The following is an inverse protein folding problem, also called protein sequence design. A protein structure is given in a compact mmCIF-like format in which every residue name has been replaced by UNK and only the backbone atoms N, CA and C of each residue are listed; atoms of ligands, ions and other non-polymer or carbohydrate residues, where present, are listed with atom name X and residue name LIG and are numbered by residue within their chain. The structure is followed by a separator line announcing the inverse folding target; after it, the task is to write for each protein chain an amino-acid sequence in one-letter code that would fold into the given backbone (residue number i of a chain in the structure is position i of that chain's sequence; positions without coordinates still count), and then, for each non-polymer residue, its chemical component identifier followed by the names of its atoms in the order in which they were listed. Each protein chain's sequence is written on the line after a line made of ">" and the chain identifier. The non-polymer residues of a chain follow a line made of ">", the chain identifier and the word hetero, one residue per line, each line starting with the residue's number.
data_IF_874981724408
#
_entry.id   IF_874981724408
#
_cell.length_a   1.000
_cell.length_b   1.000
_cell.length_c   1.000
_cell.angle_alpha   90.00
_cell.angle_beta   90.00
_cell.angle_gamma   90.00
#
_symmetry.space_group_name_H-M   'P 1'
#
loop_
_entity.id
_entity.type
_entity.pdbx_description
1 polymer ?
#
# COMPACT_ATOMS: atom_id res chain seq x y z
N UNK A 1 16.42 0.17 -21.20
CA UNK A 1 17.07 -0.65 -19.65
C UNK A 1 16.11 0.60 -19.10
N UNK A 2 15.39 -0.20 -18.53
CA UNK A 2 14.25 0.56 -17.47
C UNK A 2 13.28 -0.83 -17.23
N UNK A 3 12.49 -0.48 -16.45
CA UNK A 3 11.69 -1.12 -15.86
C UNK A 3 10.15 -1.05 -16.69
N UNK A 4 10.16 -0.58 -17.98
CA UNK A 4 8.56 0.08 -18.33
C UNK A 4 8.66 1.45 -18.12
N UNK A 5 7.30 2.07 -18.88
CA UNK A 5 6.46 3.01 -18.57
C UNK A 5 5.77 3.64 -17.61
N UNK A 6 4.74 2.49 -16.75
CA UNK A 6 4.10 2.76 -15.70
C UNK A 6 3.83 3.48 -14.63
N UNK A 7 5.31 2.86 -13.89
CA UNK A 7 5.89 3.89 -12.90
C UNK A 7 5.93 5.54 -13.33
N UNK A 8 6.89 5.77 -14.14
CA UNK A 8 7.08 7.16 -15.46
C UNK A 8 5.73 7.76 -15.73
N UNK A 9 4.95 7.87 -16.01
CA UNK A 9 3.80 7.59 -16.71
C UNK A 9 3.19 8.42 -14.99
N UNK A 10 3.07 7.48 -14.09
CA UNK A 10 2.49 7.87 -12.88
C UNK A 10 2.95 9.21 -12.25
N UNK A 11 4.81 9.26 -12.36
CA UNK A 11 5.47 10.23 -12.05
C UNK A 11 4.61 11.71 -12.79
N UNK A 12 4.87 11.30 -14.36
CA UNK A 12 4.30 12.67 -14.97
C UNK A 12 3.08 13.42 -14.89
N UNK A 13 1.83 12.18 -14.46
CA UNK A 13 0.67 12.52 -13.97
C UNK A 13 0.74 13.00 -12.92
N UNK A 14 1.31 13.14 -11.94
CA UNK A 14 1.30 13.94 -10.38
C UNK A 14 2.09 15.25 -11.08
N UNK A 15 2.47 15.44 -11.59
CA UNK A 15 3.42 16.78 -11.85
C UNK A 15 2.68 17.57 -13.01
N UNK A 16 2.26 16.81 -14.04
CA UNK A 16 0.94 17.87 -14.67
C UNK A 16 -0.33 17.80 -13.67
N UNK A 17 -1.01 17.35 -12.94
CA UNK A 17 -1.75 17.87 -11.93
C UNK A 17 -1.27 18.66 -10.88
N UNK A 18 -0.25 18.85 -10.61
CA UNK A 18 0.20 19.71 -9.79
C UNK A 18 0.20 21.02 -10.34
N UNK A 19 0.75 20.87 -11.37
CA UNK A 19 1.10 21.97 -12.74
C UNK A 19 -0.41 22.60 -12.96
N UNK A 20 -1.47 22.00 -13.06
CA UNK A 20 -2.82 22.01 -13.54
C UNK A 20 -3.97 22.56 -12.16
N UNK A 21 -3.31 22.79 -11.02
CA UNK A 21 -4.23 23.42 -9.53
C UNK A 21 -4.95 22.50 -9.89
N UNK A 22 -4.76 20.56 -10.09
CA UNK A 22 -5.81 19.79 -9.38
C UNK A 22 -5.45 19.19 -7.96
N UNK A 23 -6.18 18.80 -6.94
CA UNK A 23 -5.90 18.07 -5.86
C UNK A 23 -5.93 16.61 -6.00
N UNK A 24 -4.42 16.30 -5.74
CA UNK A 24 -4.47 15.06 -6.14
C UNK A 24 -3.50 13.71 -5.19
N UNK A 25 -3.65 12.83 -5.24
CA UNK A 25 -3.01 11.65 -4.18
C UNK A 25 -2.77 10.59 -5.82
N UNK A 26 -0.75 10.55 -5.24
CA UNK A 26 -0.37 9.37 -5.65
C UNK A 26 -0.66 8.05 -4.81
N UNK A 27 -0.95 7.04 -5.17
CA UNK A 27 -0.78 6.23 -3.98
C UNK A 27 0.05 4.98 -4.76
N UNK A 28 1.44 4.36 -4.23
CA UNK A 28 1.48 3.03 -4.11
C UNK A 28 2.72 2.54 -3.03
N UNK A 29 3.37 1.57 -2.86
CA UNK A 29 4.21 0.45 -2.30
C UNK A 29 5.55 1.42 -1.88
N UNK A 30 6.19 1.40 -0.91
CA UNK A 30 7.05 2.02 -0.43
C UNK A 30 8.07 0.49 -0.78
N UNK A 31 8.69 0.01 -1.72
CA UNK A 31 9.34 -0.78 -1.73
C UNK A 31 10.96 -0.99 -1.49
N UNK A 32 11.63 -1.04 -0.52
CA UNK A 32 12.59 -1.22 0.34
C UNK A 32 14.11 -1.71 -0.64
N UNK A 33 14.02 -1.98 -2.28
CA UNK A 33 15.38 -1.92 -2.97
C UNK A 33 14.58 -1.80 -4.22
N UNK A 34 13.97 -0.81 -4.09
CA UNK A 34 13.22 -0.05 -5.15
C UNK A 34 12.80 -0.95 -6.71
N UNK A 35 13.44 -0.38 -7.62
CA UNK A 35 13.02 -0.91 -9.19
C UNK A 35 14.18 -2.08 -9.34
N UNK A 36 15.54 -1.72 -9.53
CA UNK A 36 16.47 -2.52 -9.02
C UNK A 36 17.78 -1.52 -10.25
N UNK A 37 18.81 -1.97 -9.38
CA UNK A 37 20.10 -1.20 -9.52
C UNK A 37 20.31 -2.28 -10.93
N UNK A 38 20.96 -1.33 -11.80
CA UNK A 38 21.39 -1.93 -13.44
C UNK A 38 22.89 -2.16 -13.14
N UNK A 39 23.73 -3.09 -13.46
CA UNK A 39 24.84 -3.49 -13.49
C UNK A 39 25.19 -3.80 -14.60
N UNK A 40 26.54 -3.51 -15.60
CA UNK A 40 26.52 -4.32 -16.56
C UNK A 40 28.02 -5.03 -16.32
N UNK A 41 27.64 -6.69 -16.68
CA UNK A 41 28.76 -7.65 -16.24
C UNK A 41 28.75 -8.43 -17.90
N UNK A 42 30.09 -8.58 -18.25
CA UNK A 42 30.11 -9.15 -19.57
C UNK A 42 29.87 -8.96 -20.25
N UNK A 43 29.70 -7.25 -20.87
CA UNK A 43 28.89 -6.64 -21.90
C UNK A 43 26.80 -6.96 -21.92
N UNK A 44 26.22 -7.42 -20.54
CA UNK A 44 25.27 -7.78 -20.41
C UNK A 44 24.23 -7.08 -19.12
N UNK A 45 23.55 -6.44 -19.23
CA UNK A 45 22.63 -5.86 -18.35
C UNK A 45 22.72 -7.15 -17.18
N UNK A 46 22.54 -7.14 -16.15
CA UNK A 46 22.44 -7.37 -14.65
C UNK A 46 21.72 -6.41 -13.47
N UNK A 47 20.73 -7.25 -13.05
CA UNK A 47 19.85 -6.56 -12.21
C UNK A 47 20.09 -6.80 -10.56
N UNK A 48 20.48 -5.80 -10.08
CA UNK A 48 20.72 -6.14 -8.89
C UNK A 48 19.94 -5.64 -7.40
N UNK A 49 19.59 -5.61 -6.41
CA UNK A 49 19.06 -4.84 -5.14
C UNK A 49 19.01 -3.67 -5.09
N UNK A 50 18.80 -2.51 -5.08
CA UNK A 50 18.86 -1.38 -5.16
C UNK A 50 18.33 -0.91 -3.68
N UNK A 51 19.14 -1.06 -2.62
CA UNK A 51 19.01 -0.41 -1.38
C UNK A 51 19.13 1.03 -0.96
N UNK A 52 18.36 1.55 -1.87
CA UNK A 52 17.85 3.10 -2.28
C UNK A 52 17.72 3.66 -0.42
N UNK A 53 17.30 3.18 0.60
CA UNK A 53 16.95 3.58 1.84
C UNK A 53 18.03 3.59 2.61
N UNK A 54 19.21 3.01 2.46
CA UNK A 54 20.38 2.66 3.28
C UNK A 54 20.95 3.92 4.22
N UNK A 55 20.66 4.77 3.33
CA UNK A 55 21.18 6.52 3.89
C UNK A 55 19.77 7.27 4.20
N UNK A 56 18.47 6.70 4.73
CA UNK A 56 17.63 7.42 4.24
C UNK A 56 16.81 8.00 2.94
N UNK A 57 16.02 8.48 3.49
CA UNK A 57 15.46 9.40 2.27
C UNK A 57 14.86 11.28 2.32
N UNK A 58 15.70 11.81 1.99
CA UNK A 58 15.18 13.35 2.91
C UNK A 58 13.61 14.56 2.64
N UNK A 59 13.34 13.63 1.48
CA UNK A 59 12.15 13.83 0.92
C UNK A 59 10.84 13.35 1.12
N UNK A 60 10.57 12.30 1.79
CA UNK A 60 9.88 11.57 2.63
C UNK A 60 9.36 11.91 3.71
N UNK A 61 8.56 11.91 4.58
CA UNK A 61 7.99 12.25 5.44
C UNK A 61 6.98 11.08 6.14
N UNK A 62 7.57 10.11 7.12
CA UNK A 62 6.86 8.75 7.80
C UNK A 62 5.51 9.58 8.69
N UNK A 63 3.85 9.22 8.02
CA UNK A 63 2.61 9.51 9.01
C UNK A 63 2.14 8.63 9.37
N UNK A 64 2.21 8.25 10.75
CA UNK A 64 2.21 6.68 11.55
C UNK A 64 0.89 6.93 12.21
N UNK A 65 0.92 8.39 12.29
CA UNK A 65 -1.25 8.75 12.56
C UNK A 65 -2.08 8.47 11.27
N UNK A 66 -1.33 8.25 10.15
CA UNK A 66 -2.57 7.75 9.50
C UNK A 66 -2.73 6.33 8.84
N UNK A 67 -1.36 5.28 9.68
CA UNK A 67 -1.45 4.27 9.09
C UNK A 67 -2.96 3.69 9.78
N UNK A 68 -3.16 2.18 8.62
CA UNK A 68 -3.99 1.67 8.43
C UNK A 68 -3.73 -0.21 8.46
N UNK A 69 -4.76 -0.67 9.11
CA UNK A 69 -4.86 -2.07 9.27
C UNK A 69 -5.16 -2.61 7.89
N UNK A 70 -4.32 -3.31 7.56
CA UNK A 70 -4.75 -4.55 6.11
C UNK A 70 -4.65 -6.01 6.46
N UNK A 71 -5.85 -6.44 6.23
CA UNK A 71 -6.37 -7.98 6.82
C UNK A 71 -5.97 -9.40 5.36
N UNK A 72 -5.34 -10.21 5.41
CA UNK A 72 -4.83 -11.06 4.50
C UNK A 72 -5.79 -12.08 5.15
N UNK A 73 -6.44 -12.98 3.90
CA UNK A 73 -7.25 -14.49 4.05
C UNK A 73 -7.91 -14.48 5.14
N UNK A 74 -8.35 -15.50 6.09
CA UNK A 74 -9.16 -15.87 6.76
C UNK A 74 -10.90 -15.91 6.24
N UNK A 75 -12.07 -15.43 7.35
CA UNK A 75 -13.43 -15.93 6.86
C UNK A 75 -14.23 -15.08 7.04
N UNK A 76 -14.91 -15.00 6.56
CA UNK A 76 -16.56 -14.08 7.28
C UNK A 76 -17.50 -14.59 7.53
N UNK A 77 -17.52 -14.71 8.42
CA UNK A 77 -19.13 -15.47 9.87
C UNK A 77 -20.48 -14.41 9.69
N UNK A 78 -20.88 -14.53 9.63
CA UNK A 78 -22.01 -13.65 9.13
C UNK A 78 -23.04 -13.94 10.33
N UNK A 79 -24.12 -13.10 11.38
CA UNK A 79 -24.57 -13.01 12.46
C UNK A 79 -25.51 -12.04 12.08
N UNK A 80 -26.95 -12.30 12.34
CA UNK A 80 -28.03 -11.45 12.43
C UNK A 80 -27.80 -10.48 13.33
N UNK A 81 -28.54 -9.35 13.24
CA UNK A 81 -28.68 -8.30 13.71
C UNK A 81 -30.24 -7.90 14.43
N UNK A 82 -30.46 -8.23 15.21
CA UNK A 82 -32.35 -8.23 15.48
C UNK A 82 -32.41 -7.24 15.70
N UNK A 83 -31.31 -6.10 16.36
CA UNK A 83 -32.20 -4.54 16.53
C UNK A 83 -31.56 -3.53 15.35
N UNK A 84 -30.91 -3.66 14.41
CA UNK A 84 -30.79 -3.19 13.22
C UNK A 84 -31.36 -4.26 11.64
N UNK A 85 -32.05 -4.65 12.24
CA UNK A 85 -32.64 -6.19 11.35
C UNK A 85 -32.17 -5.84 9.96
N UNK A 86 -30.44 -6.52 10.23
CA UNK A 86 -29.57 -6.61 9.14
C UNK A 86 -28.29 -7.62 9.34
N UNK A 87 -27.84 -8.11 8.19
CA UNK A 87 -26.45 -8.93 8.32
C UNK A 87 -25.36 -8.14 9.09
N UNK A 88 -24.69 -8.81 9.86
CA UNK A 88 -23.55 -8.60 10.52
C UNK A 88 -22.18 -9.20 10.05
N UNK A 89 -21.71 -8.65 9.00
CA UNK A 89 -20.06 -9.47 8.52
C UNK A 89 -19.29 -9.17 9.58
N UNK A 90 -18.50 -10.24 9.88
CA UNK A 90 -17.39 -10.13 10.98
C UNK A 90 -15.96 -11.16 10.46
N UNK A 91 -15.07 -10.32 9.89
CA UNK A 91 -14.19 -10.87 9.27
C UNK A 91 -13.24 -11.46 10.58
N UNK A 92 -13.19 -13.09 10.61
CA UNK A 92 -12.02 -13.82 11.25
C UNK A 92 -11.00 -14.59 10.84
N UNK A 93 -10.11 -14.92 11.62
CA UNK A 93 -8.69 -15.78 11.31
C UNK A 93 -8.05 -15.35 10.49
N UNK A 94 -8.09 -13.60 10.08
CA UNK A 94 -6.98 -13.05 9.10
C UNK A 94 -5.91 -13.15 9.59
N UNK A 95 -4.77 -12.98 8.91
CA UNK A 95 -3.37 -12.12 9.03
C UNK A 95 -3.59 -10.60 8.88
N UNK A 96 -2.59 -9.76 9.87
CA UNK A 96 -2.78 -8.37 9.54
C UNK A 96 -1.71 -7.67 9.73
N UNK A 97 -1.41 -6.56 8.70
CA UNK A 97 -0.43 -6.00 8.51
C UNK A 97 -0.72 -4.34 8.80
N UNK A 98 0.44 -3.59 9.34
CA UNK A 98 0.21 -2.36 9.17
C UNK A 98 0.43 -1.21 8.06
N UNK A 99 0.00 -1.13 7.53
CA UNK A 99 -0.04 -0.32 6.66
C UNK A 99 0.56 1.44 6.92
N UNK A 100 2.07 1.38 7.06
CA UNK A 100 2.39 3.24 7.01
C UNK A 100 2.78 3.87 6.17
N UNK A 101 2.06 5.13 6.06
CA UNK A 101 2.39 6.02 4.60
C UNK A 101 3.52 7.11 4.97
N UNK A 102 4.31 7.13 3.65
CA UNK A 102 5.36 8.01 3.84
C UNK A 102 5.55 9.13 2.57
N UNK A 103 4.90 10.39 3.08
CA UNK A 103 4.18 11.33 2.24
C UNK A 103 5.42 11.95 1.32
N UNK A 104 5.47 11.99 0.17
CA UNK A 104 6.50 12.79 -0.77
C UNK A 104 5.81 14.42 -1.54
N UNK A 105 6.43 15.57 -0.97
CA UNK A 105 5.80 16.13 -1.95
C UNK A 105 5.75 16.39 -3.38
N UNK A 106 4.92 17.27 -4.27
CA UNK A 106 4.58 17.24 -5.31
C UNK A 106 4.21 18.40 -6.39
N UNK A 107 5.34 19.26 -6.43
CA UNK A 107 5.18 20.31 -6.21
C UNK A 107 4.94 21.21 -7.91
N UNK A 108 3.82 22.24 -8.09
CA UNK A 108 3.46 22.55 -9.34
C UNK A 108 4.33 23.70 -10.18
N UNK A 109 4.19 23.92 -11.48
CA UNK A 109 5.17 24.49 -12.03
C UNK A 109 4.44 25.95 -11.74
N UNK A 110 5.36 26.28 -11.33
CA UNK A 110 5.26 28.24 -11.23
C UNK A 110 3.65 28.44 -10.82
N UNK A 111 3.63 27.76 -9.22
CA UNK A 111 2.17 28.12 -8.62
C UNK A 111 2.53 27.59 -7.44
N UNK A 112 1.49 27.57 -6.20
CA UNK A 112 1.45 27.40 -4.86
C UNK A 112 1.06 25.76 -4.75
N UNK A 113 0.61 25.05 -5.88
CA UNK A 113 0.29 23.51 -5.14
C UNK A 113 1.11 22.93 -4.43
N UNK A 114 1.02 21.56 -3.85
CA UNK A 114 1.51 20.99 -3.44
C UNK A 114 1.07 19.67 -3.31
N UNK A 115 0.82 18.85 -4.09
CA UNK A 115 0.28 17.58 -3.83
C UNK A 115 1.06 16.37 -3.27
N UNK A 116 0.50 15.38 -2.82
CA UNK A 116 1.15 14.28 -2.10
C UNK A 116 1.62 12.85 -3.40
N UNK A 117 2.35 12.47 -3.20
CA UNK A 117 2.83 11.04 -3.27
C UNK A 117 2.74 10.00 -2.11
N UNK A 118 1.67 9.59 -1.73
CA UNK A 118 1.25 8.73 -0.80
C UNK A 118 2.20 7.08 -0.33
N UNK A 119 3.16 6.60 -0.65
CA UNK A 119 3.81 5.01 -0.60
C UNK A 119 3.68 4.66 0.85
N UNK A 120 3.35 3.02 0.78
CA UNK A 120 3.47 2.66 2.13
C UNK A 120 4.01 1.33 2.18
N UNK A 121 4.62 1.68 3.57
CA UNK A 121 5.40 0.58 3.79
C UNK A 121 4.61 -0.46 4.95
N UNK A 122 4.97 -1.33 5.27
CA UNK A 122 4.20 -2.54 5.94
C UNK A 122 5.16 -2.67 7.38
N UNK A 123 4.04 -2.61 8.27
CA UNK A 123 4.78 -2.84 9.52
C UNK A 123 4.17 -3.95 10.10
N UNK A 124 4.72 -4.43 11.37
CA UNK A 124 4.27 -5.76 12.30
C UNK A 124 2.66 -5.15 13.04
N UNK A 125 1.95 -5.78 13.48
CA UNK A 125 0.90 -5.48 13.95
C UNK A 125 1.26 -5.67 15.51
N UNK A 126 1.75 -6.38 15.77
CA UNK A 126 2.68 -6.70 17.20
C UNK A 126 4.26 -6.77 16.82
N UNK A 127 4.44 -5.94 18.22
CA UNK A 127 5.97 -5.83 18.44
C UNK A 127 6.63 -6.98 18.28
N UNK A 128 8.18 -7.27 18.50
CA UNK A 128 8.92 -8.20 18.63
C UNK A 128 8.49 -9.26 19.88
N UNK A 129 8.39 -10.55 19.46
CA UNK A 129 7.77 -11.84 20.99
C UNK A 129 8.91 -11.93 21.31
N UNK A 130 9.27 -11.54 22.00
CA UNK A 130 9.93 -11.48 23.88
C UNK A 130 9.66 -12.65 23.90
N UNK A 131 9.32 -13.19 24.35
CA UNK A 131 8.69 -14.48 24.92
C UNK A 131 8.97 -15.76 24.53
N UNK A 132 8.80 -15.85 22.85
CA UNK A 132 9.24 -16.71 22.11
C UNK A 132 10.95 -17.10 21.95
N UNK A 133 11.24 -15.41 21.87
CA UNK A 133 12.68 -15.03 21.53
C UNK A 133 13.17 -15.83 22.78
N UNK A 134 12.77 -16.02 23.87
CA UNK A 134 13.64 -16.17 25.60
C UNK A 134 13.52 -17.35 25.41
N UNK A 135 12.33 -18.30 24.65
CA UNK A 135 12.23 -19.47 25.03
C UNK A 135 13.05 -20.35 23.82
N UNK A 136 14.24 -19.69 22.76
CA UNK A 136 14.65 -20.49 21.89
C UNK A 136 14.09 -20.36 20.42
N UNK A 137 12.69 -19.87 20.23
CA UNK A 137 11.93 -20.04 18.88
C UNK A 137 12.18 -18.64 18.18
N UNK A 138 13.33 -18.73 18.06
CA UNK A 138 13.68 -17.16 17.12
C UNK A 138 12.65 -17.26 15.90
N UNK A 139 12.48 -18.52 15.28
CA UNK A 139 11.69 -17.85 13.92
C UNK A 139 10.13 -17.30 14.52
N UNK A 140 9.22 -17.89 15.27
CA UNK A 140 8.18 -17.39 15.65
C UNK A 140 8.11 -15.73 16.28
N UNK A 141 9.44 -15.63 16.89
CA UNK A 141 9.77 -14.14 17.49
C UNK A 141 9.74 -13.17 16.74
N UNK A 142 9.93 -13.63 15.05
CA UNK A 142 10.23 -12.36 13.92
C UNK A 142 9.53 -12.68 12.93
N UNK A 143 8.25 -13.35 13.47
CA UNK A 143 7.11 -14.26 12.15
C UNK A 143 6.31 -12.94 11.34
N UNK A 144 5.66 -12.20 12.46
CA UNK A 144 5.26 -11.25 11.58
C UNK A 144 5.77 -9.49 11.12
N UNK A 145 7.31 -9.66 11.73
CA UNK A 145 8.02 -9.00 10.75
C UNK A 145 8.14 -9.60 10.06
N UNK A 146 8.67 -10.29 9.08
CA UNK A 146 8.82 -11.56 7.77
C UNK A 146 7.73 -11.15 7.12
N UNK A 147 6.52 -11.10 7.36
CA UNK A 147 5.31 -11.41 6.80
C UNK A 147 5.17 -10.01 6.51
N UNK A 148 5.19 -8.88 7.27
CA UNK A 148 5.17 -7.69 7.03
C UNK A 148 6.61 -6.88 6.00
N UNK A 149 7.33 -7.04 6.25
CA UNK A 149 8.80 -6.63 5.16
C UNK A 149 8.55 -7.61 3.84
N UNK A 150 8.16 -8.97 3.52
CA UNK A 150 7.81 -9.25 2.34
C UNK A 150 6.72 -8.78 1.55
N UNK A 151 5.90 -8.03 2.23
CA UNK A 151 5.23 -7.21 1.39
C UNK A 151 5.62 -6.47 0.34
N UNK A 152 6.62 -5.74 1.26
CA UNK A 152 7.16 -4.36 0.57
C UNK A 152 8.85 -4.52 0.16
N UNK A 153 9.29 -5.41 0.02
CA UNK A 153 10.25 -5.91 -0.07
C UNK A 153 10.71 -5.91 -1.75
N UNK A 154 10.56 -6.07 -2.63
CA UNK A 154 10.76 -6.48 -3.66
C UNK A 154 9.85 -6.33 -4.92
N UNK A 155 9.61 -4.89 -6.00
CA UNK A 155 8.70 -4.85 -7.15
C UNK A 155 9.53 -6.33 -7.98
N UNK A 156 7.82 -6.67 -8.32
CA UNK A 156 7.65 -7.87 -9.55
C UNK A 156 8.30 -8.90 -8.76
N UNK A 157 7.90 -9.40 -7.55
CA UNK A 157 8.69 -10.91 -7.36
C UNK A 157 8.03 -11.84 -8.67
N UNK A 158 9.28 -12.73 -8.53
CA UNK A 158 8.87 -14.11 -9.46
C UNK A 158 7.72 -15.08 -9.30
N UNK A 159 6.73 -14.88 -10.30
CA UNK A 159 5.43 -15.62 -10.26
C UNK A 159 5.07 -17.13 -10.93
N UNK A 160 6.03 -17.29 -11.63
CA UNK A 160 6.08 -18.63 -11.37
C UNK A 160 5.76 -19.89 -10.91
N UNK A 161 5.55 -19.66 -9.69
CA UNK A 161 5.25 -20.49 -8.64
C UNK A 161 4.03 -19.37 -7.68
N UNK A 162 3.23 -21.00 -6.92
CA UNK A 162 2.05 -20.06 -6.28
C UNK A 162 2.22 -19.16 -4.85
N UNK A 163 3.44 -19.17 -4.35
CA UNK A 163 4.03 -17.96 -3.41
C UNK A 163 3.73 -16.85 -4.45
N UNK A 164 4.83 -16.95 -5.44
CA UNK A 164 4.81 -15.54 -6.03
C UNK A 164 3.66 -14.90 -6.85
N UNK A 165 2.58 -15.74 -6.57
CA UNK A 165 1.41 -15.28 -7.37
C UNK A 165 0.87 -14.69 -6.12
N UNK A 166 0.80 -15.49 -5.06
CA UNK A 166 0.08 -14.71 -4.08
C UNK A 166 0.90 -13.57 -3.44
N UNK A 167 1.83 -13.54 -3.62
CA UNK A 167 2.50 -12.69 -2.96
C UNK A 167 2.28 -11.27 -4.00
N UNK A 168 2.15 -11.17 -4.94
CA UNK A 168 1.85 -10.27 -5.94
C UNK A 168 0.66 -9.60 -5.84
N UNK A 169 -0.31 -10.82 -5.15
CA UNK A 169 -1.87 -10.45 -5.04
C UNK A 169 -1.82 -9.82 -3.83
N UNK A 170 -1.17 -10.32 -3.03
CA UNK A 170 -1.12 -9.43 -1.23
C UNK A 170 -0.17 -7.89 -1.76
N UNK A 171 0.69 -7.80 -2.14
CA UNK A 171 1.03 -6.58 -2.72
C UNK A 171 0.32 -5.58 -3.50
N UNK A 172 -0.21 -6.16 -4.53
CA UNK A 172 -1.48 -5.16 -4.53
C UNK A 172 -2.92 -5.03 -4.10
N UNK A 173 -3.13 -5.77 -3.42
CA UNK A 173 -4.37 -5.50 -1.82
C UNK A 173 -3.69 -4.61 -1.09
N UNK A 174 -2.60 -4.75 -0.46
CA UNK A 174 -2.18 -4.01 0.46
C UNK A 174 -2.23 -2.66 -0.10
N UNK A 175 -1.46 -1.94 -0.75
CA UNK A 175 -2.08 -0.47 -1.32
C UNK A 175 -2.81 -0.07 -1.57
N UNK A 176 -3.85 -1.03 -2.47
CA UNK A 176 -5.14 -0.60 -2.16
C UNK A 176 -5.98 -0.42 -1.14
N UNK A 177 -5.91 -1.27 -0.71
CA UNK A 177 -6.77 -1.11 0.80
C UNK A 177 -6.31 -0.05 1.72
N UNK A 178 -5.18 -0.06 1.99
CA UNK A 178 -4.56 1.16 3.03
C UNK A 178 -5.12 2.67 2.20
N UNK A 179 -4.77 2.72 0.62
CA UNK A 179 -5.18 3.76 0.03
C UNK A 179 -6.83 4.32 -0.19
N UNK A 180 -7.64 3.02 0.35
CA UNK A 180 -8.70 3.61 -0.17
C UNK A 180 -9.79 4.27 1.31
N UNK A 181 -8.71 2.99 2.41
CA UNK A 181 -9.52 3.55 3.85
C UNK A 181 -8.84 5.18 3.88
N UNK A 182 -8.00 5.18 4.00
CA UNK A 182 -7.11 6.95 3.66
C UNK A 182 -8.25 7.89 3.00
N UNK A 183 -8.54 7.54 1.92
CA UNK A 183 -9.59 8.65 0.96
C UNK A 183 -10.41 8.55 1.81
N UNK A 184 -11.26 7.23 2.55
CA UNK A 184 -13.10 6.99 3.15
C UNK A 184 -12.68 8.11 4.07
N UNK A 185 -11.49 7.79 5.04
CA UNK A 185 -10.89 8.52 6.45
C UNK A 185 -10.90 10.18 5.84
N UNK A 186 -10.67 10.50 5.07
CA UNK A 186 -10.28 12.08 4.80
C UNK A 186 -11.41 12.25 4.34
N UNK A 187 -12.18 11.29 3.58
CA UNK A 187 -13.42 12.37 3.40
C UNK A 187 -14.56 12.30 4.03
N UNK A 188 -14.48 11.70 5.34
CA UNK A 188 -15.66 11.23 6.62
C UNK A 188 -14.87 12.96 7.67
N UNK A 189 -13.87 12.79 7.42
CA UNK A 189 -13.32 14.52 8.42
C UNK A 189 -14.64 15.63 7.45
N UNK A 190 -15.06 15.95 6.35
CA UNK A 190 -15.72 17.01 6.17
C UNK A 190 -17.44 16.42 5.52
N UNK A 191 -17.08 15.41 5.78
CA UNK A 191 -18.37 15.29 5.36
C UNK A 191 -19.35 13.95 5.65
N UNK A 192 -20.31 14.04 6.23
CA UNK A 192 -21.31 13.17 6.82
C UNK A 192 -21.97 11.97 6.16
N UNK A 193 -22.04 12.55 4.94
CA UNK A 193 -22.81 11.52 3.75
C UNK A 193 -22.20 10.78 2.93
N UNK A 194 -21.79 9.24 3.21
CA UNK A 194 -21.02 8.43 2.49
C UNK A 194 -21.43 8.01 1.14
N UNK A 195 -22.95 8.40 1.00
CA UNK A 195 -23.64 8.01 -0.20
C UNK A 195 -23.11 9.34 -1.50
N UNK A 196 -22.70 10.20 -1.06
CA UNK A 196 -22.06 11.33 -1.92
C UNK A 196 -20.51 11.74 -1.84
N UNK A 197 -20.11 10.45 -1.68
CA UNK A 197 -17.96 10.15 -1.78
C UNK A 197 -18.10 9.96 -3.50
N UNK A 198 -18.66 9.78 -4.81
CA UNK A 198 -18.95 9.87 -5.95
C UNK A 198 -18.64 11.08 -6.57
N UNK A 199 -19.35 12.14 -5.83
CA UNK A 199 -19.65 13.45 -6.33
C UNK A 199 -18.00 14.38 -6.20
N UNK A 200 -17.19 13.79 -4.75
CA UNK A 200 -15.84 14.29 -4.30
C UNK A 200 -14.87 13.86 -4.83
N UNK A 201 -15.28 12.32 -4.97
CA UNK A 201 -13.42 11.40 -5.05
C UNK A 201 -13.37 10.71 -6.24
N UNK A 202 -12.54 10.92 -6.79
CA UNK A 202 -12.28 10.09 -8.15
C UNK A 202 -11.15 9.30 -8.02
N UNK A 203 -11.30 7.72 -8.37
CA UNK A 203 -9.96 6.83 -8.12
C UNK A 203 -10.01 6.46 -9.87
N UNK A 204 -8.42 7.22 -10.20
CA UNK A 204 -7.27 6.62 -11.00
C UNK A 204 -6.94 5.42 -10.99
N UNK A 205 -7.06 3.93 -11.73
CA UNK A 205 -6.62 3.41 -12.08
C UNK A 205 -5.96 2.96 -12.60
N UNK A 206 -4.33 3.08 -12.52
CA UNK A 206 -3.84 2.74 -13.80
C UNK A 206 -3.04 0.90 -13.74
N UNK A 207 -3.38 0.64 -14.78
CA UNK A 207 -2.97 -0.91 -15.37
C UNK A 207 -4.26 -1.43 -14.70
N UNK A 208 -4.04 -2.91 -14.67
CA UNK A 208 -4.57 -4.23 -13.58
C UNK A 208 -4.37 -4.60 -12.86
N UNK A 209 -3.33 -3.70 -11.98
CA UNK A 209 -2.74 -4.09 -11.01
C UNK A 209 -3.58 -3.74 -9.16
N UNK A 210 -4.53 -2.46 -9.63
CA UNK A 210 -5.33 -1.79 -8.74
C UNK A 210 -6.55 -2.24 -9.02
N UNK A 211 -6.95 -3.45 -9.66
CA UNK A 211 -8.20 -3.82 -10.08
C UNK A 211 -9.16 -4.28 -9.00
N UNK A 212 -8.36 -4.79 -7.63
CA UNK A 212 -9.28 -5.56 -6.12
C UNK A 212 -9.66 -4.22 -5.91
N UNK A 213 -9.40 -2.77 -6.18
CA UNK A 213 -9.97 -1.87 -5.79
C UNK A 213 -11.57 -1.67 -5.55
N UNK A 214 -12.24 -2.17 -6.91
CA UNK A 214 -13.74 -1.99 -6.67
C UNK A 214 -14.49 -3.21 -6.09
N UNK A 215 -13.81 -4.24 -5.48
CA UNK A 215 -14.39 -5.41 -4.33
C UNK A 215 -13.55 -4.50 -3.03
N UNK A 216 -12.76 -4.29 -3.16
CA UNK A 216 -12.41 -3.67 -1.42
C UNK A 216 -12.89 -2.69 -1.24
N UNK A 217 -13.57 -1.18 -2.03
CA UNK A 217 -14.64 -0.25 -1.58
C UNK A 217 -15.42 -0.73 -1.58
N UNK A 218 -16.56 -1.97 -2.29
CA UNK A 218 -16.93 -2.73 -2.01
C UNK A 218 -17.41 -2.92 -0.52
N UNK A 219 -16.47 -3.60 -0.02
CA UNK A 219 -16.25 -4.03 1.39
C UNK A 219 -16.56 -3.23 2.50
N UNK A 220 -15.35 -2.16 2.04
CA UNK A 220 -15.51 -1.23 3.06
C UNK A 220 -16.59 -0.09 3.47
N UNK A 221 -17.39 -0.05 2.20
CA UNK A 221 -18.49 1.00 2.29
C UNK A 221 -20.15 -0.09 2.64
N UNK A 222 -19.87 -1.27 2.65
CA UNK A 222 -20.59 -2.46 2.83
C UNK A 222 -20.76 -2.24 5.21
#
# INVERSE_FOLDING_TARGET
>A
LGNGGLGRLAACFLDSLATLNYCAYGCGIRYRYGMFKQEIRDGYQVEAPDNWLKNGYPFELRRPEYAKEVHFGGYVRVEWDPVKNENKFIHEGYQAVKAVPYDMPITGYNNDVVNTLRIWDAEPIVDFNLDSFDKGDYHNAVEQENLARTIVEVLYPNDNHMAGKELRLKQQYFFVSASLQAAIAKYKKTHDDITKLHEKVVFQMNDTHPTVAVAELMRILI
#
